data_IF_864731996746
#
_entry.id   IF_864731996746
#
_cell.length_a   1.000
_cell.length_b   1.000
_cell.length_c   1.000
_cell.angle_alpha   90.00
_cell.angle_beta   90.00
_cell.angle_gamma   90.00
#
_symmetry.space_group_name_H-M   'P 1'
#
loop_
_entity.id
_entity.type
_entity.pdbx_description
1 polymer ?
#
# COMPACT_ATOMS: atom_id res chain seq x y z
N UNK A 1 24.10 5.30 -35.31
CA UNK A 1 23.21 4.55 -35.23
C UNK A 1 22.14 4.39 -34.09
N UNK A 2 20.51 4.51 -34.16
CA UNK A 2 19.30 5.51 -33.84
C UNK A 2 19.05 4.65 -32.57
N UNK A 3 18.88 4.77 -32.07
CA UNK A 3 18.06 3.87 -30.53
C UNK A 3 16.70 3.86 -30.93
N UNK A 4 16.09 4.59 -31.27
CA UNK A 4 14.64 5.25 -31.56
C UNK A 4 13.50 4.44 -32.48
N UNK A 5 14.70 3.19 -33.05
CA UNK A 5 13.66 2.14 -34.47
C UNK A 5 13.62 0.75 -33.87
N UNK A 6 13.69 0.76 -32.05
CA UNK A 6 13.45 -0.54 -32.02
C UNK A 6 12.02 -0.62 -31.75
N UNK A 7 11.05 -1.95 -31.98
CA UNK A 7 10.13 -1.92 -31.59
C UNK A 7 9.68 -2.45 -30.60
N UNK A 8 9.17 -1.93 -29.32
CA UNK A 8 8.59 -2.74 -28.10
C UNK A 8 8.75 -4.12 -28.55
N UNK A 9 9.62 -4.77 -27.27
CA UNK A 9 9.44 -6.19 -26.80
C UNK A 9 7.94 -7.04 -26.63
N UNK A 10 7.17 -6.21 -26.53
CA UNK A 10 5.36 -6.85 -26.52
C UNK A 10 4.76 -6.68 -27.82
N UNK A 11 5.50 -5.84 -29.00
CA UNK A 11 5.23 -6.12 -30.46
C UNK A 11 5.78 -7.11 -30.79
N UNK A 12 6.88 -7.74 -30.63
CA UNK A 12 7.52 -8.52 -31.37
C UNK A 12 7.19 -9.59 -30.75
N UNK A 13 7.16 -9.83 -29.97
CA UNK A 13 6.73 -11.35 -29.11
C UNK A 13 4.64 -11.51 -29.80
N UNK A 14 4.23 -10.55 -30.04
CA UNK A 14 2.82 -10.74 -30.46
C UNK A 14 2.68 -11.17 -31.45
N UNK A 15 3.87 -10.64 -32.66
CA UNK A 15 3.84 -10.99 -34.30
C UNK A 15 4.70 -12.36 -34.31
N UNK A 16 5.33 -12.69 -33.41
CA UNK A 16 6.05 -14.21 -33.15
C UNK A 16 4.87 -15.26 -32.96
N UNK A 17 3.92 -14.96 -31.92
CA UNK A 17 2.61 -15.46 -31.66
C UNK A 17 1.72 -15.62 -32.78
N UNK A 18 1.94 -14.38 -33.84
CA UNK A 18 0.73 -14.46 -34.82
C UNK A 18 0.81 -15.58 -35.41
N UNK A 19 -0.32 -16.17 -36.15
CA UNK A 19 -0.01 -17.34 -37.16
C UNK A 19 0.29 -16.70 -38.61
N UNK A 20 1.31 -17.25 -39.22
CA UNK A 20 2.31 -16.02 -40.67
C UNK A 20 0.90 -16.32 -41.43
N UNK A 21 0.36 -16.94 -41.71
CA UNK A 21 -0.81 -16.85 -43.00
C UNK A 21 -1.68 -15.05 -42.73
N UNK A 22 -1.89 -15.34 -41.36
CA UNK A 22 -2.58 -14.15 -40.86
C UNK A 22 -2.27 -12.68 -41.04
N UNK A 23 -0.49 -12.70 -40.68
CA UNK A 23 0.50 -11.77 -40.48
C UNK A 23 0.70 -11.20 -42.07
N UNK A 24 0.86 -11.76 -42.69
CA UNK A 24 0.58 -11.59 -44.22
C UNK A 24 -0.67 -11.07 -45.40
N UNK A 25 -1.97 -11.58 -44.44
CA UNK A 25 -3.22 -10.64 -45.01
C UNK A 25 -3.44 -9.39 -44.43
N UNK A 26 -2.50 -8.71 -43.36
CA UNK A 26 -2.90 -7.68 -42.65
C UNK A 26 -3.06 -6.31 -43.15
N UNK A 27 -3.48 -5.35 -43.76
CA UNK A 27 -3.69 -4.20 -44.70
C UNK A 27 -2.53 -3.42 -43.15
N UNK A 28 -1.70 -2.28 -43.99
CA UNK A 28 -1.30 -1.37 -43.29
C UNK A 28 -1.87 -0.38 -41.99
N UNK A 29 -2.78 -0.33 -42.30
CA UNK A 29 -3.96 0.56 -41.33
C UNK A 29 -4.36 -0.41 -40.18
N UNK A 30 -4.57 -1.85 -40.69
CA UNK A 30 -5.02 -2.73 -39.55
C UNK A 30 -3.70 -3.05 -39.04
N UNK A 31 -2.66 -2.99 -39.47
CA UNK A 31 -1.21 -3.43 -38.74
C UNK A 31 -1.54 -2.51 -37.33
N UNK A 32 -1.06 -1.23 -37.86
CA UNK A 32 -0.91 -0.16 -37.14
C UNK A 32 -2.28 0.15 -36.08
N UNK A 33 -3.52 -0.39 -36.62
CA UNK A 33 -4.19 -0.24 -35.31
C UNK A 33 -4.17 -1.67 -34.26
N UNK A 34 -3.90 -2.30 -34.75
CA UNK A 34 -3.62 -3.97 -33.86
C UNK A 34 -2.10 -3.79 -32.88
N UNK A 35 -1.32 -2.60 -33.39
CA UNK A 35 0.02 -2.29 -32.57
C UNK A 35 -0.20 -1.43 -31.59
N UNK A 36 -1.54 -0.41 -31.52
CA UNK A 36 -2.27 0.70 -30.95
C UNK A 36 -3.43 -0.25 -29.84
N UNK A 37 -3.43 -0.71 -29.95
CA UNK A 37 -4.36 -1.39 -29.17
C UNK A 37 -3.32 -2.94 -28.05
N UNK A 38 -2.55 -3.30 -28.49
CA UNK A 38 -1.72 -3.99 -28.16
C UNK A 38 -0.93 -3.39 -27.05
N UNK A 39 -0.14 -2.09 -27.38
CA UNK A 39 0.37 -1.44 -26.52
C UNK A 39 -0.68 -0.46 -25.68
N UNK A 40 -2.02 -0.42 -25.79
CA UNK A 40 -2.70 0.38 -24.75
C UNK A 40 -2.84 -0.40 -23.95
N UNK A 41 -3.08 -2.06 -23.95
CA UNK A 41 -3.82 -3.17 -23.17
C UNK A 41 -1.98 -3.34 -22.44
N UNK A 42 -1.23 -3.17 -22.84
CA UNK A 42 0.29 -4.03 -22.37
C UNK A 42 0.29 -2.82 -21.27
N UNK A 43 0.45 -1.40 -21.58
CA UNK A 43 1.02 -0.20 -20.98
C UNK A 43 -0.17 0.07 -19.91
N UNK A 44 -1.37 -0.56 -19.54
CA UNK A 44 -2.28 -0.62 -18.36
C UNK A 44 -1.87 -1.53 -17.80
N UNK A 45 -1.06 -2.34 -18.03
CA UNK A 45 -0.46 -3.39 -17.08
C UNK A 45 1.00 -3.28 -16.04
N UNK A 46 1.55 -2.52 -16.76
CA UNK A 46 2.74 -1.94 -16.38
C UNK A 46 3.26 -1.52 -15.28
N UNK A 47 2.97 -2.08 -13.97
CA UNK A 47 3.42 -1.79 -12.15
C UNK A 47 4.69 -1.76 -12.07
N UNK A 48 5.13 -0.45 -11.46
CA UNK A 48 6.63 -0.56 -10.93
C UNK A 48 7.24 -2.00 -10.54
N UNK A 49 6.50 -2.01 -9.21
CA UNK A 49 6.73 -3.63 -8.97
C UNK A 49 5.68 -4.79 -9.03
N UNK A 50 6.11 -5.27 -9.87
CA UNK A 50 5.20 -6.35 -9.86
C UNK A 50 6.07 -7.78 -9.30
N UNK A 51 5.63 -7.92 -8.02
CA UNK A 51 5.89 -9.35 -7.29
C UNK A 51 4.99 -10.46 -7.73
N UNK A 52 5.43 -11.16 -8.08
CA UNK A 52 4.23 -12.83 -8.21
C UNK A 52 5.42 -13.94 -7.74
N UNK A 53 5.07 -14.11 -7.05
CA UNK A 53 5.47 -15.87 -6.30
C UNK A 53 4.65 -16.79 -6.27
N UNK A 54 4.90 -18.23 -6.46
CA UNK A 54 4.39 -18.89 -6.03
C UNK A 54 5.17 -19.88 -5.17
N UNK A 55 4.80 -20.36 -4.51
CA UNK A 55 5.40 -21.25 -3.20
C UNK A 55 4.51 -22.87 -2.90
N UNK A 56 5.20 -23.84 -2.76
CA UNK A 56 4.48 -24.70 -2.54
C UNK A 56 5.10 -25.32 -0.85
N UNK A 57 3.50 -25.37 -0.20
CA UNK A 57 3.45 -25.37 0.92
C UNK A 57 2.90 -26.79 1.42
N UNK A 58 3.11 -27.71 1.74
CA UNK A 58 2.43 -28.98 2.14
C UNK A 58 2.18 -29.67 0.60
N UNK A 59 0.61 -30.12 0.63
CA UNK A 59 -0.36 -30.59 -0.63
C UNK A 59 -0.12 -29.29 -1.36
N UNK A 60 -0.71 -27.93 -0.82
CA UNK A 60 -1.51 -26.83 -1.96
C UNK A 60 0.33 -26.01 -2.30
N UNK A 61 -0.25 -25.68 -3.39
CA UNK A 61 0.86 -23.88 -3.93
C UNK A 61 0.10 -22.71 -3.77
N UNK A 62 0.70 -21.90 -2.90
CA UNK A 62 0.11 -20.72 -2.29
C UNK A 62 0.99 -20.05 -3.65
N UNK A 63 0.07 -19.00 -3.87
CA UNK A 63 0.34 -17.66 -5.00
C UNK A 63 0.33 -16.27 -3.50
N UNK A 64 1.42 -15.66 -4.11
CA UNK A 64 1.79 -14.34 -3.68
C UNK A 64 1.95 -13.23 -5.00
N UNK A 65 1.15 -12.16 -4.57
CA UNK A 65 0.98 -11.14 -5.33
C UNK A 65 1.27 -9.74 -4.96
N UNK A 66 2.26 -9.14 -5.05
CA UNK A 66 2.49 -7.82 -4.62
C UNK A 66 2.92 -7.01 -6.10
N UNK A 67 1.94 -6.13 -6.02
CA UNK A 67 1.86 -4.77 -6.75
C UNK A 67 1.74 -3.58 -6.42
N UNK A 68 2.78 -2.70 -6.69
CA UNK A 68 3.41 -1.48 -6.17
C UNK A 68 3.47 -0.79 -7.33
N UNK A 69 2.56 0.84 -7.37
CA UNK A 69 2.60 1.49 -8.41
C UNK A 69 1.85 2.59 -8.26
N UNK A 70 1.67 3.76 -9.05
CA UNK A 70 0.98 4.53 -8.53
C UNK A 70 -0.52 4.80 -9.56
N UNK A 71 -1.40 5.15 -9.47
CA UNK A 71 -3.05 4.67 -9.80
C UNK A 71 -2.78 5.49 -11.35
N UNK A 72 -2.73 5.09 -12.65
CA UNK A 72 -3.03 6.50 -13.35
C UNK A 72 -4.72 6.05 -13.92
N UNK A 73 -5.77 4.91 -12.89
CA UNK A 73 -7.12 5.30 -13.59
C UNK A 73 -7.82 6.14 -13.44
N UNK A 74 -8.30 6.54 -14.89
CA UNK A 74 -9.28 7.62 -14.79
C UNK A 74 -10.21 7.86 -13.80
N UNK A 75 -10.82 6.41 -13.60
CA UNK A 75 -11.96 6.03 -11.97
C UNK A 75 -11.76 5.59 -10.91
N UNK A 76 -11.86 6.48 -9.93
CA UNK A 76 -11.15 5.47 -8.58
C UNK A 76 -11.81 4.38 -8.38
N UNK A 77 -11.24 3.51 -8.01
CA UNK A 77 -12.19 2.07 -7.48
C UNK A 77 -12.60 2.99 -5.80
N UNK A 78 -13.84 2.04 -5.97
CA UNK A 78 -14.35 2.37 -4.12
C UNK A 78 -13.50 2.03 -3.48
N UNK A 79 -13.07 2.93 -2.27
CA UNK A 79 -12.13 2.38 -1.55
C UNK A 79 -12.30 1.14 -0.64
N UNK A 80 -11.40 0.55 -0.78
CA UNK A 80 -11.43 -0.76 0.07
C UNK A 80 -11.92 -0.49 1.49
N UNK A 81 -13.10 -1.32 1.55
CA UNK A 81 -13.87 -1.47 3.42
C UNK A 81 -12.64 -1.80 4.61
N UNK A 82 -11.67 -2.49 4.00
CA UNK A 82 -10.86 -3.19 4.79
C UNK A 82 -9.33 -1.64 5.40
N UNK A 83 -9.31 -1.03 4.31
CA UNK A 83 -8.67 0.55 4.30
C UNK A 83 -9.45 1.22 5.30
N UNK A 84 -10.94 1.49 4.78
CA UNK A 84 -11.58 2.67 6.08
C UNK A 84 -11.28 1.92 7.28
N UNK A 85 -11.93 0.47 7.70
CA UNK A 85 -11.48 -0.28 8.74
C UNK A 85 -10.27 0.39 9.72
N UNK A 86 -9.23 -0.11 9.03
CA UNK A 86 -7.90 0.41 9.37
C UNK A 86 -7.54 1.60 9.48
N UNK A 87 -8.42 2.48 8.90
CA UNK A 87 -7.68 4.06 9.07
C UNK A 87 -8.75 4.50 10.33
N UNK A 88 -10.18 4.14 10.34
CA UNK A 88 -10.73 4.44 11.84
C UNK A 88 -10.50 3.80 13.00
N UNK A 89 -9.69 2.26 12.95
CA UNK A 89 -9.08 1.85 14.15
C UNK A 89 -7.58 2.40 14.39
N UNK A 90 -7.07 3.17 13.61
CA UNK A 90 -5.80 4.12 13.83
C UNK A 90 -6.39 5.47 14.55
N UNK A 91 -7.18 5.93 13.86
CA UNK A 91 -7.63 7.39 14.70
C UNK A 91 -8.30 7.14 15.95
N UNK A 92 -8.97 5.73 15.85
CA UNK A 92 -9.56 6.25 17.41
C UNK A 92 -8.25 5.35 18.66
N UNK A 93 -7.32 4.47 17.93
CA UNK A 93 -6.54 4.04 18.93
C UNK A 93 -5.37 5.45 19.17
N UNK A 94 -5.45 6.43 18.09
CA UNK A 94 -5.04 7.69 18.30
C UNK A 94 -5.63 8.59 19.53
N UNK A 95 -6.71 8.83 19.09
CA UNK A 95 -7.39 9.60 19.95
C UNK A 95 -7.52 9.07 21.15
N UNK A 96 -7.74 7.52 21.29
CA UNK A 96 -7.67 7.04 23.34
C UNK A 96 -6.24 7.13 23.41
N UNK A 97 -5.51 7.24 22.64
CA UNK A 97 -3.63 7.22 23.52
C UNK A 97 -3.70 8.91 24.08
N UNK A 98 -4.35 9.60 23.23
CA UNK A 98 -4.18 11.01 23.11
C UNK A 98 -4.87 11.70 24.66
N UNK A 99 -6.07 11.09 24.63
CA UNK A 99 -6.57 10.78 25.69
C UNK A 99 -6.81 10.79 27.19
N UNK A 100 -5.35 9.21 26.96
CA UNK A 100 -5.10 8.75 28.30
C UNK A 100 -3.80 9.68 28.70
N UNK A 101 -3.02 10.07 28.03
CA UNK A 101 -1.89 10.83 28.26
C UNK A 101 -2.16 12.30 28.59
N UNK A 102 -3.67 12.45 27.97
CA UNK A 102 -3.83 14.08 28.31
C UNK A 102 -4.48 13.79 30.22
N UNK A 103 -5.23 12.77 30.40
CA UNK A 103 -5.29 12.60 31.93
C UNK A 103 -3.97 12.09 32.73
N UNK A 104 -3.38 11.40 32.19
CA UNK A 104 -1.66 11.31 32.74
C UNK A 104 -1.25 12.39 33.11
N UNK A 105 -1.66 13.84 32.18
CA UNK A 105 -1.17 14.53 32.62
C UNK A 105 -1.48 15.50 33.52
N UNK A 106 -2.59 15.95 33.49
CA UNK A 106 -3.54 16.40 34.50
C UNK A 106 -3.49 15.46 35.91
N UNK A 107 -3.22 13.84 36.18
CA UNK A 107 -2.77 13.67 37.52
C UNK A 107 -1.31 14.21 38.29
N UNK A 108 -0.39 14.21 36.48
CA UNK A 108 0.87 14.30 37.24
C UNK A 108 0.83 15.99 37.72
N UNK A 109 -0.05 16.81 37.17
CA UNK A 109 0.22 18.34 37.53
C UNK A 109 -0.57 17.80 38.82
N UNK A 110 -1.99 17.66 39.44
CA UNK A 110 -2.65 17.53 40.42
C UNK A 110 -1.81 16.82 41.50
N UNK A 111 -0.21 15.84 41.33
CA UNK A 111 -0.25 15.26 41.85
C UNK A 111 1.15 16.04 42.41
N UNK A 112 1.84 17.00 41.90
CA UNK A 112 2.75 18.16 41.64
C UNK A 112 2.20 18.95 42.82
N UNK A 113 1.20 19.72 42.53
CA UNK A 113 0.57 20.40 43.20
C UNK A 113 -0.12 20.29 44.98
N UNK A 114 -0.02 19.32 45.10
CA UNK A 114 -0.30 18.41 46.32
C UNK A 114 -1.64 18.73 46.87
N UNK A 115 -2.32 18.76 45.51
CA UNK A 115 -3.89 18.95 45.89
C UNK A 115 -4.62 17.50 46.53
N UNK A 116 -5.13 17.02 48.10
CA UNK A 116 -5.13 16.05 47.75
C UNK A 116 -6.89 15.78 47.87
N UNK A 117 -7.24 15.31 46.56
CA UNK A 117 -8.87 15.22 46.40
C UNK A 117 -9.14 14.01 47.10
N UNK A 118 -8.45 13.35 47.32
CA UNK A 118 -8.73 11.83 47.83
C UNK A 118 -8.13 11.30 48.94
N UNK A 119 -8.43 11.63 50.32
CA UNK A 119 -7.18 11.36 51.35
C UNK A 119 -6.24 10.58 52.21
N UNK A 120 -6.27 9.54 50.69
CA UNK A 120 -6.05 8.04 51.27
C UNK A 120 -5.72 7.11 50.08
N UNK A 121 -5.90 8.08 48.84
CA UNK A 121 -5.61 7.23 47.52
C UNK A 121 -4.60 8.09 46.48
N UNK A 122 -3.11 7.17 46.78
CA UNK A 122 -2.38 8.15 45.46
C UNK A 122 -2.14 6.94 44.79
N UNK A 123 -2.38 6.85 43.05
CA UNK A 123 -1.26 5.50 42.27
C UNK A 123 -0.06 5.68 42.11
N UNK A 124 1.11 6.15 42.66
CA UNK A 124 1.98 5.62 43.11
C UNK A 124 3.03 6.29 41.62
N UNK A 125 2.37 6.76 40.63
CA UNK A 125 3.24 7.15 39.47
C UNK A 125 4.10 8.66 39.43
N UNK A 126 3.49 8.96 40.40
CA UNK A 126 4.45 10.53 40.55
C UNK A 126 6.17 10.14 41.47
N UNK A 127 5.99 9.43 42.61
CA UNK A 127 7.03 8.86 43.03
C UNK A 127 7.86 7.78 42.15
N UNK A 128 7.44 7.12 41.37
CA UNK A 128 7.78 6.51 40.24
C UNK A 128 8.65 6.91 39.51
N UNK A 129 8.17 8.10 39.28
CA UNK A 129 9.01 9.18 38.19
C UNK A 129 10.29 9.86 38.67
N UNK A 130 9.90 10.40 39.83
CA UNK A 130 11.06 10.84 40.99
C UNK A 130 12.53 9.60 41.04
N UNK A 131 12.25 8.37 41.20
CA UNK A 131 12.79 7.38 41.17
C UNK A 131 13.58 7.01 39.97
N UNK A 132 13.27 7.64 38.73
CA UNK A 132 13.73 7.43 37.13
C UNK A 132 14.65 8.65 37.34
N UNK A 133 14.37 9.34 37.88
CA UNK A 133 15.22 11.15 37.60
C UNK A 133 16.80 11.03 38.64
N UNK A 134 16.02 10.29 39.88
CA UNK A 134 17.23 10.10 40.26
C UNK A 134 18.66 9.09 39.97
N UNK A 135 18.42 8.67 38.92
CA UNK A 135 19.43 7.36 38.48
C UNK A 135 19.77 7.81 37.08
#
# INVERSE_FOLDING_TARGET
MNESNKRPLVIERFYEALDGKTDTELTSEQRLAVEQAVLSITASSMHWVDVRKSFPFFNKRYYFVFLFGLDHRKRPRKESTLFRILLTALILFTGFSCMLAALLMLYMIKSALGIDIFPHFHLGIWDWWLSLKDH
#
